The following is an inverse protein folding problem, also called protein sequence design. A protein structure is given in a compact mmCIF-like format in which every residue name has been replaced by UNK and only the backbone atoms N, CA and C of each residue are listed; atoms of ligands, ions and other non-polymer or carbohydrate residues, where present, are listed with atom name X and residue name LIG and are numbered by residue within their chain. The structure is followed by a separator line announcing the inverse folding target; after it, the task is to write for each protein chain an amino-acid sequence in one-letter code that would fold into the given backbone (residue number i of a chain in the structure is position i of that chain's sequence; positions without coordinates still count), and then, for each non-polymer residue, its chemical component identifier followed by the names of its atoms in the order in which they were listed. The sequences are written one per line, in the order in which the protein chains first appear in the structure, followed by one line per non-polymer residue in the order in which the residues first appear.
data_IF_646671003186
#
_entry.id   IF_646671003186
#
_cell.length_a   1.000
_cell.length_b   1.000
_cell.length_c   1.000
_cell.angle_alpha   90.00
_cell.angle_beta   90.00
_cell.angle_gamma   90.00
#
_symmetry.space_group_name_H-M   'P 1'
#
loop_
_entity.id
_entity.type
_entity.pdbx_description
1 polymer ?
#
# COMPACT_ATOMS: atom_id res chain seq x y z
N UNK A 1 -40.01 -1.11 -80.85
CA UNK A 1 -41.16 -0.86 -80.60
C UNK A 1 -40.84 -0.80 -79.18
N UNK A 2 -39.28 -0.05 -78.81
CA UNK A 2 -39.05 -0.01 -77.30
C UNK A 2 -38.43 1.47 -77.42
N UNK A 3 -38.54 2.19 -78.14
CA UNK A 3 -38.15 3.50 -78.03
C UNK A 3 -38.96 4.31 -77.90
N UNK A 4 -40.11 4.70 -78.12
CA UNK A 4 -41.70 5.16 -78.32
C UNK A 4 -41.97 5.17 -76.84
N UNK A 5 -41.61 4.19 -75.97
CA UNK A 5 -42.35 3.78 -74.80
C UNK A 5 -41.53 4.71 -73.48
N UNK A 6 -40.28 4.89 -73.89
CA UNK A 6 -39.14 6.17 -72.95
C UNK A 6 -39.85 7.68 -73.50
N UNK A 7 -39.88 7.83 -74.47
CA UNK A 7 -40.41 9.32 -74.55
C UNK A 7 -41.58 9.69 -73.82
N UNK A 8 -42.81 8.88 -73.94
CA UNK A 8 -44.18 9.21 -73.74
C UNK A 8 -43.98 8.84 -72.28
N UNK A 9 -43.19 8.41 -71.53
CA UNK A 9 -43.25 8.08 -69.84
C UNK A 9 -42.63 9.55 -69.46
N UNK A 10 -41.40 10.24 -70.31
CA UNK A 10 -40.68 11.68 -69.96
C UNK A 10 -41.21 12.60 -69.80
N UNK A 11 -42.47 12.69 -71.12
CA UNK A 11 -43.43 13.42 -71.03
C UNK A 11 -44.34 13.66 -70.16
N UNK A 12 -45.06 12.39 -69.48
CA UNK A 12 -46.24 12.48 -68.94
C UNK A 12 -45.42 12.96 -67.30
N UNK A 13 -44.05 12.83 -66.86
CA UNK A 13 -43.61 12.84 -66.04
C UNK A 13 -43.31 14.96 -65.90
N UNK A 14 -42.90 15.20 -66.84
CA UNK A 14 -42.91 16.64 -67.05
C UNK A 14 -44.11 17.46 -67.17
N UNK A 15 -45.22 16.80 -67.04
CA UNK A 15 -46.81 17.27 -66.90
C UNK A 15 -47.72 17.30 -65.45
N UNK A 16 -46.40 16.80 -64.17
CA UNK A 16 -47.16 16.15 -63.07
C UNK A 16 -46.61 16.98 -61.73
N UNK A 17 -45.68 18.40 -61.92
CA UNK A 17 -46.19 19.48 -60.94
C UNK A 17 -46.62 20.75 -61.30
N UNK A 18 -47.29 20.99 -62.51
CA UNK A 18 -47.98 22.62 -62.35
C UNK A 18 -49.39 22.60 -61.95
N UNK A 19 -49.96 21.18 -61.87
CA UNK A 19 -51.48 21.38 -61.25
C UNK A 19 -51.73 21.66 -60.32
N UNK A 20 -50.40 21.29 -58.92
CA UNK A 20 -50.05 21.67 -57.28
C UNK A 20 -49.65 23.12 -57.25
N UNK A 21 -49.63 23.63 -58.69
CA UNK A 21 -49.11 25.50 -57.98
C UNK A 21 -50.18 26.20 -58.57
N UNK A 22 -51.49 25.89 -59.12
CA UNK A 22 -52.52 26.93 -59.33
C UNK A 22 -53.90 26.19 -58.51
N UNK A 23 -53.28 25.53 -57.57
CA UNK A 23 -54.69 25.72 -56.26
C UNK A 23 -54.67 26.79 -55.99
N UNK A 24 -55.25 27.57 -56.38
CA UNK A 24 -55.98 29.51 -56.02
C UNK A 24 -56.49 29.01 -54.62
N UNK A 25 -55.48 29.09 -53.14
CA UNK A 25 -56.19 28.12 -52.07
C UNK A 25 -57.72 28.73 -52.18
N UNK A 26 -58.88 28.20 -52.16
CA UNK A 26 -59.66 28.23 -51.79
C UNK A 26 -59.91 28.83 -50.13
N UNK A 27 -58.97 28.00 -49.53
CA UNK A 27 -59.11 28.66 -47.83
C UNK A 27 -58.88 29.93 -47.65
N UNK A 28 -57.57 30.74 -48.37
CA UNK A 28 -57.49 32.17 -48.78
C UNK A 28 -58.93 32.97 -48.61
N UNK A 29 -59.32 32.44 -49.87
CA UNK A 29 -60.77 32.91 -49.94
C UNK A 29 -62.03 33.08 -49.00
N UNK A 30 -62.16 32.44 -48.57
CA UNK A 30 -62.75 31.48 -47.28
C UNK A 30 -62.63 31.87 -46.31
N UNK A 31 -61.39 32.08 -45.53
CA UNK A 31 -60.95 33.11 -44.57
C UNK A 31 -61.49 34.43 -44.61
N UNK A 32 -61.13 35.37 -46.05
CA UNK A 32 -61.07 36.18 -45.55
C UNK A 32 -62.82 37.07 -46.17
N UNK A 33 -63.54 36.33 -46.66
CA UNK A 33 -65.08 35.95 -47.14
C UNK A 33 -65.80 36.06 -45.09
N UNK A 34 -65.34 34.79 -44.66
CA UNK A 34 -65.79 34.79 -42.79
C UNK A 34 -65.22 35.70 -42.19
N UNK A 35 -63.86 36.49 -42.24
CA UNK A 35 -63.37 37.72 -41.73
C UNK A 35 -64.12 38.68 -41.54
N UNK A 36 -64.73 39.20 -43.16
CA UNK A 36 -65.49 40.15 -43.33
C UNK A 36 -66.96 40.07 -42.41
N UNK A 37 -67.37 39.14 -42.50
CA UNK A 37 -68.66 38.99 -42.15
C UNK A 37 -68.63 38.73 -40.56
N UNK A 38 -67.67 37.96 -39.95
CA UNK A 38 -67.52 37.99 -38.52
C UNK A 38 -67.01 39.55 -38.04
N UNK A 39 -66.64 40.07 -38.70
CA UNK A 39 -66.38 41.74 -38.37
C UNK A 39 -67.68 42.36 -38.43
N UNK A 40 -68.46 42.23 -39.11
CA UNK A 40 -69.57 42.91 -39.34
C UNK A 40 -70.36 42.95 -38.23
N UNK A 41 -70.62 41.40 -38.15
CA UNK A 41 -71.72 41.29 -37.03
C UNK A 41 -71.00 41.37 -35.31
N UNK A 42 -69.69 41.66 -35.32
CA UNK A 42 -68.86 42.38 -33.88
C UNK A 42 -69.16 43.66 -33.86
N UNK A 43 -69.24 44.11 -34.93
CA UNK A 43 -69.19 45.69 -34.64
C UNK A 43 -71.31 46.01 -34.85
N UNK A 44 -72.18 45.18 -35.32
CA UNK A 44 -73.17 45.44 -34.84
C UNK A 44 -73.73 44.78 -33.10
N UNK A 45 -72.53 44.35 -32.39
CA UNK A 45 -72.62 44.07 -31.28
C UNK A 45 -72.39 45.00 -30.30
N UNK A 46 -71.35 45.46 -30.61
CA UNK A 46 -71.16 46.82 -29.92
C UNK A 46 -72.03 48.08 -29.61
N UNK A 47 -73.12 48.04 -30.42
CA UNK A 47 -74.24 49.09 -30.55
C UNK A 47 -74.89 49.06 -28.85
N UNK A 48 -75.67 50.01 -28.08
CA UNK A 48 -76.21 49.29 -27.06
C UNK A 48 -77.49 48.99 -27.24
N UNK A 49 -78.60 49.28 -27.86
CA UNK A 49 -79.41 48.89 -27.67
C UNK A 49 -80.14 47.50 -28.41
N UNK A 50 -80.07 47.26 -29.70
CA UNK A 50 -79.62 45.53 -30.46
C UNK A 50 -78.88 44.62 -30.01
N UNK A 51 -77.20 45.38 -29.74
CA UNK A 51 -76.02 44.87 -29.22
C UNK A 51 -76.21 43.63 -28.49
N UNK A 52 -76.86 43.50 -27.78
CA UNK A 52 -77.12 42.44 -27.01
C UNK A 52 -77.67 41.16 -27.27
N UNK A 53 -78.32 40.92 -28.16
CA UNK A 53 -78.74 39.84 -29.47
C UNK A 53 -77.31 39.43 -29.95
N UNK A 54 -77.00 40.11 -30.72
CA UNK A 54 -75.10 39.74 -31.52
C UNK A 54 -74.78 39.56 -30.42
N UNK A 55 -73.87 39.75 -29.23
CA UNK A 55 -73.02 39.26 -28.56
C UNK A 55 -73.77 38.03 -27.93
N UNK A 56 -74.52 37.60 -27.66
CA UNK A 56 -74.89 36.38 -27.15
C UNK A 56 -74.67 35.05 -28.37
N UNK A 57 -74.95 35.59 -29.79
CA UNK A 57 -74.83 34.90 -30.74
C UNK A 57 -73.15 34.96 -31.23
N UNK A 58 -72.54 35.57 -30.52
CA UNK A 58 -71.30 35.53 -31.06
C UNK A 58 -70.36 34.31 -30.06
N UNK A 59 -71.09 34.82 -28.79
CA UNK A 59 -69.91 33.53 -27.79
C UNK A 59 -70.90 32.65 -28.41
N UNK A 60 -71.53 32.20 -28.72
CA UNK A 60 -72.26 30.70 -29.53
C UNK A 60 -71.50 30.51 -30.51
N UNK A 61 -70.53 31.43 -31.14
CA UNK A 61 -70.27 31.34 -32.55
C UNK A 61 -68.96 30.79 -32.48
N UNK A 62 -68.18 31.45 -31.25
CA UNK A 62 -66.70 31.15 -30.64
C UNK A 62 -66.64 29.43 -30.29
N UNK A 63 -67.83 29.39 -29.29
CA UNK A 63 -67.78 28.25 -28.59
C UNK A 63 -68.19 26.74 -29.87
N UNK A 64 -69.17 26.61 -30.36
CA UNK A 64 -69.87 26.16 -31.51
C UNK A 64 -69.02 25.88 -32.11
N UNK A 65 -68.48 26.94 -32.81
CA UNK A 65 -67.62 26.64 -34.29
C UNK A 65 -66.27 25.39 -34.48
N UNK A 66 -66.19 24.87 -33.23
CA UNK A 66 -65.37 23.90 -32.99
C UNK A 66 -66.11 22.37 -33.60
N UNK A 67 -67.19 22.13 -33.00
CA UNK A 67 -68.30 21.27 -32.91
C UNK A 67 -69.21 21.43 -34.42
N UNK A 68 -69.23 22.44 -35.69
CA UNK A 68 -70.27 22.70 -36.13
C UNK A 68 -70.42 21.54 -37.04
N UNK A 69 -71.67 21.04 -36.77
CA UNK A 69 -72.77 19.69 -37.04
C UNK A 69 -73.80 20.63 -38.13
N UNK A 70 -74.43 19.89 -38.98
CA UNK A 70 -75.41 20.46 -39.93
C UNK A 70 -76.74 21.12 -38.53
N UNK A 71 -76.73 20.49 -37.74
CA UNK A 71 -77.82 21.16 -36.50
C UNK A 71 -77.65 22.17 -35.97
N UNK A 72 -75.79 22.27 -35.53
CA UNK A 72 -75.81 23.72 -34.98
C UNK A 72 -75.44 24.99 -36.17
N UNK A 73 -75.11 24.41 -36.93
CA UNK A 73 -75.07 25.49 -38.26
C UNK A 73 -76.71 26.09 -38.55
N UNK A 74 -77.44 24.95 -38.68
CA UNK A 74 -79.20 25.56 -38.67
C UNK A 74 -78.78 26.85 -37.49
N UNK A 75 -79.07 26.26 -36.35
CA UNK A 75 -79.05 26.71 -35.09
C UNK A 75 -78.45 28.35 -34.60
N UNK A 76 -77.01 28.51 -35.36
CA UNK A 76 -76.25 29.40 -35.50
C UNK A 76 -77.23 30.51 -36.42
N UNK A 77 -77.44 30.08 -37.86
CA UNK A 77 -78.17 31.09 -38.70
C UNK A 77 -78.89 31.64 -38.08
N UNK A 78 -79.99 30.66 -37.89
CA UNK A 78 -81.62 31.06 -37.02
C UNK A 78 -81.23 31.99 -36.10
N UNK A 79 -80.48 32.13 -34.75
CA UNK A 79 -79.98 32.73 -33.80
C UNK A 79 -79.91 34.39 -34.56
N UNK A 80 -78.98 34.03 -35.55
CA UNK A 80 -78.28 35.50 -36.16
C UNK A 80 -79.14 36.04 -36.96
N UNK A 81 -80.18 35.13 -37.55
CA UNK A 81 -81.54 36.01 -38.97
C UNK A 81 -82.32 36.68 -37.51
N UNK A 82 -82.88 36.04 -35.96
CA UNK A 82 -83.84 36.42 -34.82
C UNK A 82 -83.14 37.64 -34.79
N UNK A 83 -81.62 37.76 -34.60
CA UNK A 83 -81.01 39.40 -34.19
C UNK A 83 -81.28 40.49 -35.24
N UNK A 84 -81.31 39.84 -36.70
CA UNK A 84 -81.77 40.70 -37.66
C UNK A 84 -82.68 41.20 -37.97
N UNK A 85 -83.64 39.93 -37.90
CA UNK A 85 -85.15 40.31 -37.79
C UNK A 85 -85.61 41.24 -36.74
N UNK A 86 -85.64 40.98 -35.07
CA UNK A 86 -85.36 41.90 -34.02
C UNK A 86 -84.97 43.66 -34.33
N UNK A 87 -83.46 43.34 -34.95
CA UNK A 87 -82.66 44.82 -35.07
C UNK A 87 -83.75 45.68 -36.20
N UNK A 88 -84.41 44.77 -37.41
CA UNK A 88 -85.33 45.18 -38.24
C UNK A 88 -86.18 45.80 -38.10
N UNK A 89 -86.73 45.20 -36.62
CA UNK A 89 -88.19 45.51 -36.19
C UNK A 89 -89.13 44.54 -36.80
N UNK A 90 -89.01 43.56 -37.33
CA UNK A 90 -89.95 42.75 -37.87
C UNK A 90 -90.06 41.41 -36.72
N UNK A 91 -91.16 40.43 -36.97
CA UNK A 91 -91.66 39.28 -36.23
C UNK A 91 -90.48 38.32 -36.58
N UNK A 92 -89.51 37.86 -34.93
CA UNK A 92 -88.86 36.67 -34.58
C UNK A 92 -89.57 35.66 -34.66
N UNK A 93 -88.85 34.38 -34.99
CA UNK A 93 -89.40 32.93 -35.13
C UNK A 93 -88.44 32.21 -34.17
N UNK A 94 -89.47 31.07 -33.58
CA UNK A 94 -88.37 30.45 -32.04
C UNK A 94 -87.75 29.13 -32.93
N UNK A 95 -87.60 28.97 -34.21
CA UNK A 95 -86.90 27.72 -34.75
C UNK A 95 -85.35 27.02 -34.65
N UNK A 96 -85.13 27.98 -33.70
CA UNK A 96 -83.79 27.52 -32.92
C UNK A 96 -83.77 27.12 -31.62
N UNK A 97 -85.40 26.89 -30.84
CA UNK A 97 -85.85 26.21 -29.75
C UNK A 97 -86.25 24.77 -30.13
N UNK A 98 -86.40 24.75 -31.31
CA UNK A 98 -86.47 23.11 -31.93
C UNK A 98 -85.41 22.20 -32.21
N UNK A 99 -84.86 21.18 -31.19
CA UNK A 99 -84.29 20.41 -31.22
C UNK A 99 -84.79 19.38 -32.40
N UNK A 100 -85.79 18.90 -32.64
CA UNK A 100 -86.04 17.68 -34.17
C UNK A 100 -85.97 18.47 -35.19
N UNK A 101 -85.25 17.80 -36.22
CA UNK A 101 -84.65 18.23 -37.42
C UNK A 101 -86.15 18.28 -38.22
N UNK A 102 -87.19 17.29 -38.29
CA UNK A 102 -88.22 17.42 -38.89
C UNK A 102 -89.10 18.85 -38.71
N UNK A 103 -89.48 18.37 -36.89
CA UNK A 103 -90.27 20.06 -36.94
C UNK A 103 -89.57 21.13 -37.06
N UNK A 104 -88.11 21.42 -36.98
CA UNK A 104 -87.22 22.90 -37.69
C UNK A 104 -87.30 22.95 -38.48
N UNK A 105 -87.10 21.84 -39.30
CA UNK A 105 -87.16 22.24 -41.14
C UNK A 105 -88.85 22.67 -41.54
N UNK A 106 -89.89 22.66 -40.35
CA UNK A 106 -91.53 22.36 -40.85
C UNK A 106 -91.60 23.63 -40.13
N UNK A 107 -90.72 24.70 -39.19
CA UNK A 107 -91.19 25.61 -38.70
C UNK A 107 -90.20 26.96 -39.61
N UNK A 108 -89.27 26.67 -40.07
CA UNK A 108 -88.41 27.61 -41.48
C UNK A 108 -89.37 27.28 -42.99
N UNK A 109 -90.26 26.47 -42.60
CA UNK A 109 -90.52 26.78 -44.36
C UNK A 109 -91.84 27.41 -44.09
N UNK A 110 -92.43 27.50 -42.97
CA UNK A 110 -93.46 28.72 -42.47
C UNK A 110 -93.15 30.00 -42.00
N UNK A 111 -91.69 30.43 -42.31
CA UNK A 111 -91.39 31.95 -42.21
C UNK A 111 -92.10 32.58 -43.14
N UNK A 112 -91.86 34.08 -43.21
CA UNK A 112 -91.79 34.77 -44.23
C UNK A 112 -91.41 34.63 -45.11
N UNK A 113 -90.94 35.09 -46.40
CA UNK A 113 -90.09 35.24 -47.26
C UNK A 113 -88.57 35.68 -46.96
N UNK A 114 -89.55 37.09 -46.58
CA UNK A 114 -88.10 38.14 -46.22
C UNK A 114 -86.97 37.22 -44.87
N UNK A 115 -87.74 36.58 -44.05
CA UNK A 115 -87.17 35.85 -42.87
C UNK A 115 -86.48 34.44 -43.30
N UNK A 116 -87.00 33.73 -44.28
CA UNK A 116 -86.35 33.12 -44.98
C UNK A 116 -84.80 33.52 -45.38
N UNK A 117 -85.31 34.39 -46.50
CA UNK A 117 -83.96 34.75 -47.35
C UNK A 117 -82.79 35.16 -46.50
N UNK A 118 -82.81 36.12 -45.23
CA UNK A 118 -82.10 36.41 -44.17
C UNK A 118 -81.67 35.17 -43.45
N UNK A 119 -82.38 34.10 -43.20
CA UNK A 119 -81.77 32.94 -42.95
C UNK A 119 -80.80 32.38 -43.68
N UNK A 120 -80.95 31.64 -45.26
CA UNK A 120 -80.21 31.69 -46.12
C UNK A 120 -79.16 32.29 -46.13
N UNK A 121 -79.04 33.60 -45.92
CA UNK A 121 -77.62 34.55 -46.07
C UNK A 121 -76.77 34.41 -44.82
N UNK A 122 -77.47 33.88 -43.62
CA UNK A 122 -76.60 33.87 -42.55
C UNK A 122 -76.28 32.23 -42.53
N UNK A 123 -77.09 31.25 -43.28
CA UNK A 123 -76.79 30.23 -43.29
C UNK A 123 -75.70 29.95 -44.04
N UNK A 124 -75.59 30.39 -45.38
CA UNK A 124 -73.88 30.29 -45.90
C UNK A 124 -72.95 31.22 -45.32
N UNK A 125 -73.19 32.49 -44.88
CA UNK A 125 -71.88 32.72 -44.23
C UNK A 125 -71.50 32.29 -42.22
N UNK A 126 -72.06 31.78 -41.99
CA UNK A 126 -71.79 31.09 -40.42
C UNK A 126 -71.06 29.70 -41.43
N UNK A 127 -70.63 28.91 -42.00
CA UNK A 127 -69.82 28.56 -42.39
C UNK A 127 -68.33 29.13 -42.71
N UNK A 128 -68.10 30.23 -43.44
CA UNK A 128 -67.13 31.18 -43.33
C UNK A 128 -66.91 31.49 -42.29
N UNK A 129 -67.81 32.11 -41.28
CA UNK A 129 -67.15 32.74 -40.10
C UNK A 129 -66.39 31.36 -39.47
N UNK A 130 -67.21 30.31 -39.16
CA UNK A 130 -66.58 29.60 -38.40
C UNK A 130 -65.21 28.53 -39.22
N UNK A 131 -64.97 28.94 -40.38
CA UNK A 131 -63.71 28.91 -41.17
C UNK A 131 -62.64 29.34 -40.29
N UNK A 132 -63.09 30.85 -40.67
CA UNK A 132 -62.23 31.99 -39.89
C UNK A 132 -62.04 31.86 -38.21
N UNK A 133 -62.89 31.92 -38.27
CA UNK A 133 -62.41 31.35 -35.85
C UNK A 133 -61.50 30.26 -35.98
N UNK A 134 -61.62 29.24 -36.92
CA UNK A 134 -61.38 27.83 -36.62
C UNK A 134 -59.53 28.05 -37.08
N UNK A 135 -59.08 28.51 -38.15
CA UNK A 135 -58.42 29.11 -39.06
C UNK A 135 -57.18 29.65 -37.58
N UNK A 136 -57.93 31.03 -37.59
CA UNK A 136 -57.37 31.74 -36.17
C UNK A 136 -56.75 31.44 -35.37
N UNK A 137 -57.38 30.42 -34.60
CA UNK A 137 -56.99 29.34 -33.80
C UNK A 137 -56.15 28.29 -33.98
N UNK A 138 -55.96 27.78 -35.03
CA UNK A 138 -55.01 26.87 -35.83
C UNK A 138 -53.44 27.65 -35.85
N UNK A 139 -54.27 28.69 -36.51
CA UNK A 139 -52.85 29.98 -36.59
C UNK A 139 -51.97 29.91 -35.85
N UNK A 140 -53.15 30.43 -34.54
CA UNK A 140 -51.73 31.03 -33.01
C UNK A 140 -51.31 29.62 -32.71
N UNK A 141 -51.92 28.37 -32.70
CA UNK A 141 -51.06 27.56 -32.16
C UNK A 141 -50.39 26.73 -32.93
N UNK A 142 -50.24 26.39 -34.52
CA UNK A 142 -49.39 26.99 -34.98
C UNK A 142 -48.17 27.52 -35.03
N UNK A 143 -48.30 28.80 -34.80
CA UNK A 143 -47.25 29.76 -34.61
C UNK A 143 -46.90 29.25 -32.87
N UNK A 144 -47.15 28.95 -32.28
CA UNK A 144 -46.71 28.71 -30.93
C UNK A 144 -46.34 27.09 -30.89
N UNK A 145 -46.30 26.48 -31.48
CA UNK A 145 -45.47 25.19 -32.37
C UNK A 145 -44.67 25.56 -32.64
N UNK A 146 -44.05 26.31 -34.01
CA UNK A 146 -43.15 26.40 -34.62
C UNK A 146 -41.79 27.10 -33.75
N UNK A 147 -42.62 28.00 -33.18
CA UNK A 147 -41.51 29.13 -31.96
C UNK A 147 -40.86 28.11 -30.99
N UNK A 148 -41.42 26.96 -30.48
CA UNK A 148 -41.30 25.90 -29.29
C UNK A 148 -40.27 24.91 -30.15
N UNK A 149 -40.56 24.38 -31.22
CA UNK A 149 -40.03 23.59 -32.14
C UNK A 149 -38.72 24.18 -32.85
N UNK A 150 -38.55 25.56 -32.91
CA UNK A 150 -37.19 26.78 -33.06
C UNK A 150 -36.88 26.45 -32.18
N UNK A 151 -36.95 26.85 -30.87
CA UNK A 151 -36.58 27.24 -29.31
C UNK A 151 -35.88 25.51 -28.64
N UNK A 152 -36.27 24.63 -29.11
CA UNK A 152 -35.75 23.09 -28.68
C UNK A 152 -34.60 23.12 -29.68
N UNK A 153 -34.51 23.34 -30.93
CA UNK A 153 -33.57 22.91 -32.12
C UNK A 153 -32.17 23.88 -31.80
N UNK A 154 -33.08 25.11 -31.63
CA UNK A 154 -31.63 25.86 -31.27
C UNK A 154 -30.54 25.69 -29.92
N UNK A 155 -31.97 25.30 -28.83
CA UNK A 155 -31.05 25.06 -27.66
C UNK A 155 -29.89 23.71 -28.26
N UNK A 156 -30.83 22.62 -28.91
CA UNK A 156 -30.07 21.27 -29.08
C UNK A 156 -29.02 21.72 -29.99
N UNK A 157 -29.34 22.40 -30.99
CA UNK A 157 -27.74 23.05 -31.66
C UNK A 157 -26.46 23.35 -30.65
N UNK A 158 -26.66 24.16 -29.58
CA UNK A 158 -25.98 25.21 -28.55
C UNK A 158 -25.24 24.24 -27.87
N UNK A 159 -26.35 22.99 -27.64
CA UNK A 159 -25.55 21.51 -26.60
C UNK A 159 -24.80 20.66 -27.49
N UNK A 160 -24.79 20.37 -28.82
CA UNK A 160 -24.05 19.09 -29.46
C UNK A 160 -22.69 20.67 -29.79
N UNK A 161 -22.71 21.36 -29.96
CA UNK A 161 -21.73 22.53 -29.60
C UNK A 161 -20.90 22.37 -29.01
N UNK A 162 -21.33 22.44 -27.80
CA UNK A 162 -20.61 22.50 -26.03
C UNK A 162 -20.20 20.77 -26.07
N UNK A 163 -20.93 20.12 -26.21
CA UNK A 163 -20.63 18.67 -26.23
C UNK A 163 -19.58 17.97 -27.41
N UNK A 164 -19.34 18.76 -28.68
CA UNK A 164 -18.47 18.52 -29.48
C UNK A 164 -16.96 19.31 -28.74
N UNK A 165 -17.22 20.52 -28.36
CA UNK A 165 -15.67 21.19 -28.03
C UNK A 165 -15.38 20.73 -26.46
N UNK A 166 -16.17 19.91 -25.51
CA UNK A 166 -16.08 19.10 -24.50
C UNK A 166 -15.05 17.66 -24.50
N UNK A 167 -15.81 17.32 -25.71
CA UNK A 167 -14.94 16.15 -26.87
C UNK A 167 -13.85 16.35 -26.73
N UNK A 168 -13.63 17.68 -27.85
CA UNK A 168 -11.73 17.74 -28.09
C UNK A 168 -10.89 17.89 -26.90
N UNK A 169 -11.41 18.39 -25.90
CA UNK A 169 -10.62 19.48 -24.45
C UNK A 169 -10.49 17.91 -24.23
N UNK A 170 -11.57 16.74 -23.65
CA UNK A 170 -11.08 15.53 -23.34
C UNK A 170 -10.18 14.91 -24.00
N UNK A 171 -10.31 14.90 -25.10
CA UNK A 171 -9.68 14.01 -26.10
C UNK A 171 -8.11 14.21 -25.65
N UNK A 172 -8.09 15.40 -26.15
CA UNK A 172 -6.08 16.16 -25.89
C UNK A 172 -6.16 16.13 -24.12
N UNK A 173 -7.06 15.70 -23.26
CA UNK A 173 -6.36 15.70 -21.55
C UNK A 173 -6.01 14.19 -21.72
N UNK A 174 -6.85 13.20 -22.78
CA UNK A 174 -6.33 11.58 -22.94
C UNK A 174 -4.71 11.67 -23.33
N UNK A 175 -5.07 12.01 -24.38
CA UNK A 175 -3.79 12.06 -25.01
C UNK A 175 -2.44 12.43 -24.43
N UNK A 176 -2.63 13.39 -23.08
CA UNK A 176 -1.37 14.07 -22.40
C UNK A 176 -1.33 13.26 -21.62
N UNK A 177 -2.42 12.66 -20.75
CA UNK A 177 -2.55 11.94 -19.91
C UNK A 177 -1.76 9.86 -20.19
N UNK A 178 -1.97 9.53 -21.78
CA UNK A 178 -1.46 8.72 -22.51
C UNK A 178 0.38 8.87 -22.72
N UNK A 179 0.94 9.94 -22.43
CA UNK A 179 1.96 10.48 -22.66
C UNK A 179 2.61 10.60 -21.46
N UNK A 180 1.60 10.93 -20.13
CA UNK A 180 2.80 10.90 -18.92
C UNK A 180 2.67 9.07 -18.71
N UNK A 181 1.52 8.40 -18.99
CA UNK A 181 1.73 6.91 -18.74
C UNK A 181 2.60 6.44 -19.43
N UNK A 182 3.27 6.66 -20.85
CA UNK A 182 4.52 6.20 -21.66
C UNK A 182 5.52 6.42 -20.42
N UNK A 183 5.81 7.99 -19.60
CA UNK A 183 6.93 8.34 -19.14
C UNK A 183 7.34 7.63 -18.07
N UNK A 184 6.00 7.62 -17.13
CA UNK A 184 6.10 6.31 -16.12
C UNK A 184 6.46 5.29 -16.25
N UNK A 185 6.35 4.72 -17.36
CA UNK A 185 6.66 2.93 -17.84
C UNK A 185 7.86 3.16 -18.08
N UNK A 186 8.36 3.77 -18.92
CA UNK A 186 9.97 4.32 -19.29
C UNK A 186 10.64 4.48 -17.92
N UNK A 187 10.48 5.16 -16.63
CA UNK A 187 11.01 5.30 -15.49
C UNK A 187 11.02 4.03 -14.42
N UNK A 188 9.82 3.54 -14.76
CA UNK A 188 9.72 2.13 -14.31
C UNK A 188 10.73 1.07 -14.38
N UNK A 189 10.97 0.68 -15.88
CA UNK A 189 11.64 0.00 -16.61
C UNK A 189 13.53 0.35 -16.10
N UNK A 190 13.57 1.66 -16.16
CA UNK A 190 14.67 2.25 -15.69
C UNK A 190 15.39 1.62 -14.09
N UNK A 191 14.31 2.04 -13.28
CA UNK A 191 14.02 1.65 -11.64
C UNK A 191 14.55 0.16 -11.82
N UNK A 192 13.72 -0.52 -12.18
CA UNK A 192 13.77 -2.12 -12.69
C UNK A 192 15.06 -2.42 -12.62
N UNK A 193 15.75 -1.65 -13.74
CA UNK A 193 17.50 -1.76 -14.27
C UNK A 193 18.16 -1.67 -12.89
N UNK A 194 17.92 -0.20 -12.20
CA UNK A 194 18.80 0.06 -11.52
C UNK A 194 18.66 -0.78 -10.01
N UNK A 195 17.31 -0.87 -10.01
CA UNK A 195 17.35 -2.43 -8.73
C UNK A 195 17.91 -3.93 -8.83
N UNK A 196 17.99 -4.13 -10.29
CA UNK A 196 18.56 -5.25 -11.21
C UNK A 196 19.29 -5.34 -10.76
N UNK A 197 20.51 -4.59 -10.94
CA UNK A 197 21.98 -3.91 -10.69
C UNK A 197 22.68 -3.39 -9.88
N UNK A 198 21.55 -2.75 -8.49
CA UNK A 198 21.86 -2.68 -7.25
C UNK A 198 21.55 -4.50 -6.22
N UNK A 199 20.95 -5.32 -6.76
CA UNK A 199 20.21 -6.64 -6.38
C UNK A 199 21.78 -7.30 -6.78
N UNK A 200 22.32 -6.96 -7.63
CA UNK A 200 23.78 -7.65 -8.18
C UNK A 200 24.99 -7.27 -7.32
N UNK A 201 24.85 -5.99 -7.34
CA UNK A 201 26.08 -5.50 -6.33
C UNK A 201 25.93 -5.44 -4.84
N UNK A 202 25.03 -6.00 -4.10
CA UNK A 202 24.53 -6.46 -2.95
C UNK A 202 25.40 -7.74 -2.92
N UNK A 203 24.91 -8.98 -3.81
CA UNK A 203 25.52 -9.87 -3.79
C UNK A 203 26.52 -10.30 -4.37
N UNK A 204 27.33 -9.13 -4.73
CA UNK A 204 28.70 -9.46 -4.92
C UNK A 204 30.00 -8.95 -3.56
N UNK A 205 29.32 -7.78 -2.96
CA UNK A 205 29.42 -7.42 -2.07
C UNK A 205 29.07 -8.40 -1.08
N UNK A 206 27.92 -9.39 -0.54
CA UNK A 206 27.95 -10.62 -0.05
C UNK A 206 28.77 -11.43 0.15
N UNK A 207 29.45 -11.93 -1.07
CA UNK A 207 29.98 -12.88 -1.60
C UNK A 207 31.64 -12.34 -1.40
N UNK A 208 32.34 -11.44 -0.90
CA UNK A 208 33.66 -10.89 -1.07
C UNK A 208 33.41 -10.76 -0.04
N UNK A 209 32.71 -10.24 1.15
CA UNK A 209 32.50 -10.33 2.61
C UNK A 209 32.62 -12.22 3.28
N UNK A 210 32.40 -12.81 2.40
CA UNK A 210 32.36 -14.34 2.91
C UNK A 210 33.56 -14.90 2.62
N UNK A 211 34.29 -14.26 1.58
CA UNK A 211 35.31 -14.75 0.94
C UNK A 211 36.86 -13.96 2.08
N UNK A 212 36.61 -12.67 2.51
CA UNK A 212 37.05 -11.64 3.40
C UNK A 212 37.19 -12.44 4.82
N UNK A 213 35.71 -12.78 5.03
CA UNK A 213 35.59 -13.26 6.27
C UNK A 213 36.45 -14.96 7.08
N UNK A 214 36.66 -15.72 5.79
CA UNK A 214 37.44 -16.95 5.77
C UNK A 214 38.71 -16.80 5.16
N UNK A 215 39.33 -15.50 4.63
CA UNK A 215 40.73 -15.45 4.91
C UNK A 215 41.60 -14.50 6.35
N UNK A 216 40.07 -13.82 7.02
CA UNK A 216 40.67 -13.50 8.21
C UNK A 216 40.46 -14.56 9.31
N UNK A 217 39.21 -15.43 8.96
CA UNK A 217 39.08 -16.75 9.83
C UNK A 217 40.50 -17.54 9.94
N UNK A 218 41.13 -17.82 8.41
CA UNK A 218 42.57 -18.22 8.21
C UNK A 218 44.12 -17.62 8.94
N UNK A 219 43.86 -16.13 9.09
CA UNK A 219 44.55 -15.03 9.56
C UNK A 219 44.39 -15.78 11.05
N UNK A 220 43.48 -15.79 11.97
CA UNK A 220 43.53 -15.82 13.48
C UNK A 220 43.67 -17.51 13.44
N UNK A 221 43.64 -18.54 12.80
CA UNK A 221 44.27 -19.46 13.18
C UNK A 221 45.81 -19.72 13.26
N UNK A 222 46.37 -19.23 12.66
CA UNK A 222 47.75 -18.56 12.13
C UNK A 222 48.12 -18.35 13.41
N UNK A 223 47.43 -17.19 14.32
CA UNK A 223 47.70 -15.86 15.22
C UNK A 223 48.26 -17.27 16.52
N UNK A 224 46.55 -18.13 16.51
CA UNK A 224 46.68 -19.25 17.63
C UNK A 224 47.77 -20.06 17.59
N UNK A 225 48.06 -20.65 16.88
CA UNK A 225 49.38 -21.67 16.69
C UNK A 225 50.57 -20.85 17.41
N UNK A 226 51.03 -19.75 16.83
CA UNK A 226 51.92 -18.92 17.37
C UNK A 226 52.16 -18.78 19.06
N UNK A 227 50.72 -18.34 19.47
CA UNK A 227 50.36 -18.05 20.82
C UNK A 227 50.60 -19.86 21.72
N UNK A 228 50.21 -21.04 21.37
CA UNK A 228 50.48 -22.25 21.59
C UNK A 228 52.32 -22.80 21.84
N UNK A 229 52.76 -21.92 20.69
CA UNK A 229 54.33 -22.15 20.64
C UNK A 229 55.02 -21.44 21.54
N UNK A 230 54.77 -20.12 21.75
CA UNK A 230 54.81 -19.52 23.66
C UNK A 230 54.24 -19.80 24.94
N UNK A 231 53.21 -20.08 24.62
CA UNK A 231 53.19 -21.25 25.46
C UNK A 231 54.07 -22.21 26.41
N UNK A 232 54.27 -23.27 25.18
CA UNK A 232 54.99 -24.71 25.50
C UNK A 232 56.72 -23.89 26.22
N UNK A 233 57.10 -22.78 25.01
CA UNK A 233 58.49 -22.11 25.46
C UNK A 233 58.69 -21.59 27.05
N UNK A 234 57.80 -21.05 27.24
CA UNK A 234 57.60 -20.39 28.57
C UNK A 234 57.47 -21.57 29.93
N UNK A 235 57.40 -22.59 29.58
CA UNK A 235 56.71 -23.38 30.73
C UNK A 235 57.87 -24.49 30.93
N UNK A 236 58.98 -24.01 29.83
CA UNK A 236 60.16 -25.03 29.60
C UNK A 236 61.34 -23.89 30.62
N UNK A 237 61.15 -23.18 30.00
CA UNK A 237 62.08 -22.08 30.57
C UNK A 237 61.69 -21.92 31.74
N UNK A 238 60.70 -21.64 32.78
CA UNK A 238 60.33 -21.82 34.44
C UNK A 238 61.20 -22.51 34.81
N UNK A 239 61.22 -23.59 34.53
CA UNK A 239 61.27 -24.91 34.93
C UNK A 239 62.23 -25.23 35.48
N UNK A 240 63.76 -25.09 35.11
CA UNK A 240 65.06 -25.15 35.79
C UNK A 240 65.73 -23.93 36.65
N UNK A 241 64.95 -22.35 36.25
CA UNK A 241 64.81 -21.45 37.37
C UNK A 241 64.22 -22.48 38.92
N UNK A 242 63.22 -23.18 38.84
CA UNK A 242 62.46 -23.48 40.44
C UNK A 242 63.08 -24.93 40.64
N UNK A 243 63.95 -25.66 40.19
CA UNK A 243 65.19 -26.50 40.31
C UNK A 243 66.72 -25.62 40.84
N UNK A 244 66.97 -24.67 40.85
CA UNK A 244 68.13 -23.55 40.93
C UNK A 244 67.73 -23.36 42.40
N UNK A 245 66.41 -22.96 42.69
CA UNK A 245 66.02 -22.15 44.05
C UNK A 245 65.44 -23.49 44.89
N UNK A 246 65.19 -24.43 44.30
CA UNK A 246 64.89 -25.53 45.51
C UNK A 246 66.47 -26.63 45.95
N UNK A 247 67.57 -26.47 45.24
CA UNK A 247 68.68 -26.94 45.85
C UNK A 247 69.40 -25.89 46.40
N UNK A 248 69.33 -24.48 45.93
CA UNK A 248 70.75 -24.03 46.81
C UNK A 248 69.69 -23.79 47.88
N UNK A 249 68.09 -23.16 48.53
CA UNK A 249 67.96 -23.49 49.70
C UNK A 249 68.03 -24.77 50.52
N UNK A 250 68.04 -25.91 49.76
CA UNK A 250 68.47 -27.15 50.54
C UNK A 250 69.76 -27.52 51.10
N UNK A 251 70.76 -27.07 49.84
CA UNK A 251 72.16 -27.24 50.89
C UNK A 251 72.53 -26.16 51.95
N UNK A 252 71.64 -25.11 51.74
CA UNK A 252 71.66 -24.33 52.89
C UNK A 252 71.46 -24.57 54.11
N UNK A 253 70.01 -25.20 54.44
CA UNK A 253 69.43 -26.13 55.33
C UNK A 253 70.58 -27.10 55.81
N UNK A 254 70.89 -28.18 55.22
CA UNK A 254 72.00 -28.97 55.07
C UNK A 254 73.00 -28.61 56.31
N UNK A 255 73.40 -27.48 55.36
CA UNK A 255 74.88 -26.69 56.21
C UNK A 255 74.30 -26.38 57.37
N UNK A 256 73.12 -25.86 57.84
CA UNK A 256 72.89 -25.05 59.33
C UNK A 256 72.45 -26.47 60.28
N UNK A 257 71.63 -27.50 59.39
CA UNK A 257 71.86 -28.77 60.89
C UNK A 257 72.71 -29.57 60.87
N UNK A 258 73.70 -29.58 59.88
CA UNK A 258 75.13 -30.43 60.23
C UNK A 258 76.24 -29.43 60.90
N UNK A 259 76.15 -28.04 61.27
CA UNK A 259 76.82 -27.44 61.79
C UNK A 259 76.93 -27.75 63.11
N UNK A 260 75.91 -28.47 64.08
CA UNK A 260 75.74 -29.11 65.42
C UNK A 260 76.75 -29.93 65.75
N UNK A 261 77.93 -30.02 66.72
CA UNK A 261 78.96 -31.17 67.24
C UNK A 261 77.97 -32.66 67.13
N UNK A 262 76.30 -33.05 67.24
CA UNK A 262 76.23 -33.57 67.45
C UNK A 262 75.18 -34.36 66.19
N UNK A 263 75.70 -33.69 65.24
CA UNK A 263 75.01 -34.25 63.56
C UNK A 263 76.21 -33.93 62.29
N UNK A 264 77.53 -33.84 63.06
CA UNK A 264 78.76 -33.48 62.21
C UNK A 264 79.28 -34.65 60.60
N UNK A 265 78.68 -36.41 61.53
CA UNK A 265 78.95 -37.54 60.60
C UNK A 265 77.71 -37.33 59.65
N UNK A 266 76.76 -36.82 59.79
CA UNK A 266 75.69 -36.74 58.41
C UNK A 266 75.69 -35.91 57.64
N UNK A 267 76.91 -35.19 57.33
CA UNK A 267 77.15 -34.14 56.21
C UNK A 267 77.47 -34.63 55.14
N UNK A 268 78.37 -35.69 55.42
CA UNK A 268 79.09 -36.16 53.79
C UNK A 268 77.29 -36.74 52.98
N UNK A 269 76.74 -37.68 54.23
CA UNK A 269 75.44 -38.57 53.31
C UNK A 269 74.51 -37.35 53.10
N UNK A 270 73.97 -36.32 53.24
CA UNK A 270 73.32 -35.14 53.34
C UNK A 270 73.73 -35.14 51.74
N UNK A 271 74.68 -34.33 51.48
CA UNK A 271 75.25 -33.58 50.70
C UNK A 271 75.49 -34.92 49.35
N UNK A 272 75.29 -36.18 49.23
CA UNK A 272 75.89 -37.16 48.72
C UNK A 272 74.10 -37.29 48.25
N UNK A 273 73.24 -37.38 48.93
CA UNK A 273 71.66 -37.64 48.38
C UNK A 273 71.12 -36.60 47.87
N UNK A 274 71.93 -35.33 48.18
CA UNK A 274 71.02 -34.28 47.38
C UNK A 274 71.91 -34.47 45.85
N UNK A 275 73.00 -34.57 46.01
CA UNK A 275 73.77 -34.73 44.87
C UNK A 275 73.21 -35.98 43.72
N UNK A 276 72.77 -36.88 44.43
CA UNK A 276 72.18 -38.10 43.22
C UNK A 276 70.52 -37.18 43.04
N UNK A 277 70.06 -36.70 43.83
CA UNK A 277 68.59 -36.47 43.37
C UNK A 277 68.84 -35.24 42.39
N UNK A 278 69.99 -34.92 42.41
CA UNK A 278 70.02 -33.40 40.97
C UNK A 278 70.12 -34.72 40.00
N UNK A 279 70.92 -35.17 39.61
CA UNK A 279 71.30 -36.25 38.49
C UNK A 279 70.21 -37.15 38.38
N UNK A 280 69.58 -37.48 39.20
CA UNK A 280 67.98 -38.12 39.21
C UNK A 280 67.24 -37.37 38.26
N UNK A 281 67.25 -35.88 38.48
CA UNK A 281 65.68 -35.25 37.99
C UNK A 281 66.24 -34.71 36.43
N UNK A 282 67.47 -34.40 36.30
CA UNK A 282 68.32 -33.99 35.30
C UNK A 282 67.91 -35.36 34.22
N UNK A 283 68.63 -36.45 34.45
CA UNK A 283 67.89 -37.62 33.60
C UNK A 283 66.36 -38.00 33.44
N UNK A 284 66.05 -37.65 34.24
CA UNK A 284 64.25 -37.76 34.00
C UNK A 284 63.82 -36.67 33.15
N UNK A 285 64.54 -34.96 33.08
CA UNK A 285 63.67 -34.06 32.20
C UNK A 285 64.37 -34.38 31.06
N UNK A 286 65.70 -34.69 30.85
CA UNK A 286 66.37 -35.42 29.35
C UNK A 286 65.65 -36.59 29.02
N UNK A 287 65.39 -37.74 30.01
CA UNK A 287 64.58 -38.73 28.99
C UNK A 287 62.66 -38.05 28.26
N UNK A 288 62.58 -37.71 29.24
CA UNK A 288 60.93 -37.13 29.03
C UNK A 288 60.95 -36.10 27.84
N UNK A 289 61.99 -35.36 27.61
CA UNK A 289 61.97 -34.37 26.68
C UNK A 289 62.45 -35.30 25.04
N UNK A 290 62.93 -36.53 25.08
CA UNK A 290 63.06 -37.03 24.18
C UNK A 290 62.74 -37.92 23.54
N UNK A 291 61.66 -38.62 24.65
CA UNK A 291 60.50 -39.34 24.27
C UNK A 291 59.29 -39.09 23.99
N UNK A 292 58.71 -37.70 24.00
CA UNK A 292 57.40 -37.21 24.19
C UNK A 292 57.70 -35.86 23.98
N UNK A 293 57.21 -35.68 22.43
CA UNK A 293 57.18 -34.09 22.01
C UNK A 293 55.38 -33.29 22.29
N UNK A 294 54.59 -34.55 22.83
CA UNK A 294 53.40 -33.52 23.24
C UNK A 294 53.26 -33.01 24.66
N UNK A 295 52.40 -31.24 24.53
CA UNK A 295 52.46 -30.98 25.61
C UNK A 295 51.12 -31.55 26.65
N UNK A 296 50.82 -32.37 26.34
CA UNK A 296 49.60 -32.42 27.47
C UNK A 296 50.48 -33.07 28.23
N UNK A 297 51.18 -33.59 28.68
CA UNK A 297 52.17 -34.30 29.50
C UNK A 297 52.97 -33.51 30.30
N UNK A 298 53.21 -32.25 29.91
CA UNK A 298 53.94 -31.09 30.84
C UNK A 298 53.80 -31.52 32.46
N UNK A 299 52.20 -31.17 32.27
CA UNK A 299 51.87 -31.25 34.05
C UNK A 299 51.98 -32.42 34.97
N UNK A 300 52.01 -33.39 33.78
CA UNK A 300 52.36 -34.91 34.40
C UNK A 300 54.15 -35.01 34.80
N UNK A 301 55.14 -34.53 34.16
CA UNK A 301 56.38 -34.25 34.55
C UNK A 301 56.87 -33.47 35.66
N UNK A 302 55.69 -32.07 35.53
CA UNK A 302 56.26 -31.42 36.98
C UNK A 302 55.28 -31.93 38.64
N UNK A 303 54.59 -32.70 38.11
CA UNK A 303 54.16 -33.61 39.33
C UNK A 303 54.89 -34.33 39.55
N UNK A 304 55.71 -35.07 38.81
CA UNK A 304 56.69 -36.23 39.03
C UNK A 304 58.05 -35.77 39.38
N UNK A 305 57.60 -34.88 39.09
CA UNK A 305 59.51 -34.10 39.82
C UNK A 305 59.33 -33.77 41.25
N UNK A 306 58.00 -32.98 41.48
CA UNK A 306 57.74 -32.41 43.00
C UNK A 306 57.72 -33.53 43.71
N UNK A 307 57.11 -35.51 43.31
CA UNK A 307 57.09 -36.14 44.27
C UNK A 307 58.33 -36.89 44.55
N UNK A 308 59.40 -36.39 43.34
CA UNK A 308 60.80 -37.00 43.54
C UNK A 308 61.62 -36.02 44.62
N UNK A 309 61.58 -35.04 44.70
CA UNK A 309 61.90 -34.00 45.89
C UNK A 309 61.22 -34.23 47.04
N UNK A 310 60.18 -34.35 47.27
CA UNK A 310 59.60 -34.79 48.46
C UNK A 310 60.21 -36.34 48.91
N UNK A 311 60.34 -37.32 47.89
CA UNK A 311 61.12 -38.36 48.78
C UNK A 311 62.30 -37.65 49.19
N UNK A 312 63.23 -37.15 48.44
CA UNK A 312 64.89 -36.78 48.61
C UNK A 312 64.34 -36.35 50.03
N UNK A 313 64.01 -35.22 50.34
CA UNK A 313 63.87 -34.65 51.63
C UNK A 313 62.97 -35.34 53.09
N UNK A 314 62.52 -36.25 52.95
CA UNK A 314 62.50 -37.47 54.02
C UNK A 314 63.19 -38.21 54.29
N UNK A 315 63.80 -38.81 53.06
CA UNK A 315 65.70 -39.63 53.23
C UNK A 315 65.95 -38.72 53.92
N UNK A 316 66.48 -37.28 53.99
CA UNK A 316 67.55 -36.51 54.36
C UNK A 316 66.67 -36.10 56.49
N UNK A 317 65.76 -36.30 56.04
CA UNK A 317 64.56 -35.79 57.52
C UNK A 317 65.28 -37.52 58.23
N UNK A 318 65.14 -38.07 57.78
CA UNK A 318 65.45 -39.81 58.24
C UNK A 318 67.29 -40.02 58.96
N UNK A 319 67.51 -39.49 58.04
CA UNK A 319 69.44 -39.65 58.11
C UNK A 319 69.41 -38.72 59.65
N UNK A 320 68.77 -37.50 59.34
CA UNK A 320 69.11 -36.42 60.87
C UNK A 320 68.67 -37.03 62.06
N UNK A 321 67.52 -37.99 61.94
CA UNK A 321 67.03 -38.56 62.99
C UNK A 321 67.88 -39.59 63.61
N UNK A 322 68.51 -40.63 62.67
CA UNK A 322 69.10 -42.04 62.88
C UNK A 322 70.49 -41.37 63.58
N UNK A 323 70.97 -40.13 63.22
CA UNK A 323 72.41 -39.71 63.55
C UNK A 323 72.38 -39.26 64.97
N UNK A 324 71.15 -38.63 65.04
CA UNK A 324 70.97 -38.05 66.24
C UNK A 324 70.51 -38.66 67.82
N UNK A 325 69.58 -40.22 67.19
CA UNK A 325 69.56 -41.04 67.92
C UNK A 325 70.74 -41.86 68.68
N UNK A 326 71.85 -42.04 67.09
CA UNK A 326 72.60 -43.19 67.73
C UNK A 326 73.52 -42.01 68.38
N UNK A 327 73.88 -40.84 68.83
CA UNK A 327 75.15 -40.24 69.22
C UNK A 327 75.07 -40.40 70.67
N UNK A 328 76.23 -41.59 70.96
CA UNK A 328 76.85 -41.83 72.23
C UNK A 328 78.01 -41.20 72.61
N UNK A 329 77.49 -40.06 74.01
CA UNK A 329 78.72 -39.55 74.42
C UNK A 329 79.89 -40.28 74.75
N UNK A 330 81.12 -40.28 73.98
CA UNK A 330 82.18 -41.15 73.89
C UNK A 330 82.85 -40.59 74.67
N UNK A 331 83.45 -39.07 74.76
CA UNK A 331 84.20 -38.45 75.42
C UNK A 331 83.55 -38.45 76.79
N UNK A 332 82.53 -38.45 77.56
CA UNK A 332 81.57 -39.00 79.07
C UNK A 332 82.37 -40.34 79.24
N UNK A 333 82.55 -41.73 78.17
CA UNK A 333 83.43 -42.61 79.23
C UNK A 333 84.86 -42.66 78.86
N UNK A 334 85.50 -42.24 78.27
CA UNK A 334 86.45 -41.78 78.29
C UNK A 334 87.39 -41.23 79.34
N UNK A 335 86.91 -39.89 79.82
CA UNK A 335 86.85 -39.18 81.05
C UNK A 335 86.47 -40.38 82.01
N UNK A 336 85.41 -40.88 82.64
CA UNK A 336 85.24 -41.79 83.32
C UNK A 336 86.17 -42.94 83.13
N UNK A 337 87.13 -43.18 82.60
CA UNK A 337 88.15 -44.52 82.42
C UNK A 337 89.27 -43.57 83.37
N UNK A 338 89.66 -42.45 82.48
CA UNK A 338 90.70 -41.52 82.90
C UNK A 338 90.60 -41.65 84.26
N UNK A 339 89.42 -41.18 85.21
CA UNK A 339 89.14 -40.94 86.30
C UNK A 339 89.60 -41.99 86.96
N UNK A 340 89.20 -43.76 86.57
CA UNK A 340 89.31 -44.82 87.06
C UNK A 340 91.11 -45.65 86.97
N UNK A 341 91.43 -44.76 85.90
CA UNK A 341 93.00 -44.99 85.97
C UNK A 341 93.80 -43.80 86.87
N UNK A 342 93.40 -42.97 87.19
CA UNK A 342 93.52 -41.93 88.20
C UNK A 342 93.80 -42.35 89.77
N UNK A 343 92.38 -42.72 90.12
CA UNK A 343 92.60 -43.03 91.00
C UNK A 343 93.20 -45.00 91.60
N UNK A 344 93.29 -45.22 90.66
CA UNK A 344 93.86 -46.51 90.69
C UNK A 344 95.59 -46.50 90.78
N UNK A 345 96.28 -45.46 90.41
CA UNK A 345 97.68 -44.89 90.51
C UNK A 345 97.41 -44.21 91.70
N UNK A 346 96.77 -43.42 92.58
CA UNK A 346 96.76 -42.74 93.89
C UNK A 346 97.00 -44.15 95.03
N UNK A 347 96.05 -45.30 94.80
CA UNK A 347 95.97 -46.54 95.83
C UNK A 347 97.42 -47.17 95.77
N UNK A 348 98.10 -47.57 94.67
CA UNK A 348 99.35 -47.87 94.64
C UNK A 348 100.27 -47.40 95.07
N UNK A 349 100.20 -45.97 95.06
CA UNK A 349 101.36 -44.64 95.50
C UNK A 349 100.81 -45.11 97.23
N UNK A 350 100.01 -44.83 98.14
CA UNK A 350 99.62 -45.02 99.55
C UNK A 350 100.28 -46.41 100.03
N UNK A 351 100.22 -47.49 98.97
CA UNK A 351 100.95 -49.01 99.49
C UNK A 351 102.54 -48.73 99.36
N UNK A 352 102.78 -48.39 98.52
CA UNK A 352 104.36 -48.37 98.74
C UNK A 352 105.05 -47.34 100.04
N UNK A 353 104.37 -46.24 100.42
CA UNK A 353 104.50 -45.61 101.34
C UNK A 353 104.83 -46.59 102.64
N UNK A 354 104.26 -47.84 103.55
CA UNK A 354 104.00 -48.59 104.24
C UNK A 354 104.62 -49.47 104.39
N UNK A 355 105.69 -49.73 102.65
CA UNK A 355 106.63 -51.23 102.77
C UNK A 355 107.54 -50.47 103.34
N UNK A 356 108.07 -49.31 102.74
CA UNK A 356 109.63 -48.79 103.51
C UNK A 356 109.98 -48.39 104.70
N UNK A 357 109.01 -48.60 105.49
CA UNK A 357 108.84 -48.37 107.14
C UNK A 357 109.59 -49.60 108.02
N UNK A 358 109.52 -50.78 107.69
CA UNK A 358 110.03 -51.99 108.19
C UNK A 358 111.18 -52.77 108.03
#
# INVERSE_FOLDING_TARGET
MLQITKECKVIIFLFFPISSLFAIDGSVILKELGAKQYEMIKAKSSLSQHGICWQNVIKTIQISCDKLNDQQHSFLALKLTNCFLKDSGHKTYDCHLIDVENQRRNCINNMSDRAFNVYNEFYIHTTHMCFYLNYETWQAETDNTIKQLYQVSSRMREQLLEASEMQETMLESQKQSLQMQNKLLTHGKELGSVLKSSSESVNNLVKDFKESAKDQRELLLQIFSYFQTFQSWVIGEISWFQSIIYYTVSCILCALFSSSKRTVDARVTLFTILSLNVIGERMLVQYYNNMYHSNDNKDSLVNTVWMCRKIALTFCAITLVCTYCYYRDEHVESYKALKRIEHQLSTIQKVTSISTKH
#
